data_IF_295497792954
#
_entry.id   IF_295497792954
#
_cell.length_a   1.000
_cell.length_b   1.000
_cell.length_c   1.000
_cell.angle_alpha   90.00
_cell.angle_beta   90.00
_cell.angle_gamma   90.00
#
_symmetry.space_group_name_H-M   'P 1'
#
loop_
_entity.id
_entity.type
_entity.pdbx_description
1 polymer ?
#
# COMPACT_ATOMS: atom_id res chain seq x y z
N UNK A 1 12.31 7.02 -1.79
CA UNK A 1 11.26 7.23 -0.53
C UNK A 1 12.07 6.60 0.70
N UNK A 2 12.12 5.27 0.42
CA UNK A 2 13.19 4.26 1.78
C UNK A 2 14.60 4.63 1.19
N UNK A 3 15.09 4.45 0.56
CA UNK A 3 16.63 5.58 1.03
C UNK A 3 16.35 6.69 1.75
N UNK A 4 15.64 7.66 1.56
CA UNK A 4 15.45 8.73 2.07
C UNK A 4 15.72 8.52 3.92
N UNK A 5 14.49 7.69 3.96
CA UNK A 5 14.69 7.16 5.56
C UNK A 5 15.84 6.45 6.12
N UNK A 6 16.87 6.41 5.04
CA UNK A 6 17.91 5.41 5.93
C UNK A 6 18.11 4.02 5.72
N UNK A 7 16.92 3.80 5.20
CA UNK A 7 16.82 2.09 4.79
C UNK A 7 17.29 1.47 3.57
N UNK A 8 18.46 0.40 3.46
CA UNK A 8 18.61 -0.10 2.33
C UNK A 8 17.80 -0.13 1.36
N UNK A 9 17.83 0.27 0.06
CA UNK A 9 16.52 -0.38 -1.12
C UNK A 9 17.22 -1.97 -2.21
N UNK A 10 16.74 -3.06 -1.88
CA UNK A 10 16.67 -3.86 -2.59
C UNK A 10 15.98 -4.27 -3.57
N UNK A 11 16.41 -4.05 -5.52
CA UNK A 11 15.23 -4.45 -6.09
C UNK A 11 15.35 -6.07 -5.77
N UNK A 12 14.15 -6.37 -6.68
CA UNK A 12 13.94 -8.37 -7.33
C UNK A 12 12.82 -7.74 -8.31
N UNK A 13 13.09 -8.62 -9.50
CA UNK A 13 12.16 -8.32 -10.52
C UNK A 13 10.71 -8.85 -10.38
N UNK A 14 10.46 -7.91 -11.36
CA UNK A 14 9.19 -7.73 -11.05
C UNK A 14 8.15 -9.04 -12.08
N UNK A 15 7.64 -9.54 -10.90
CA UNK A 15 7.35 -10.91 -11.11
C UNK A 15 5.39 -11.00 -11.52
N UNK A 16 4.79 -9.99 -12.33
CA UNK A 16 3.15 -10.42 -11.97
C UNK A 16 2.51 -11.88 -12.03
N UNK A 17 1.52 -12.32 -11.32
CA UNK A 17 0.78 -12.90 -11.53
C UNK A 17 0.12 -13.19 -13.14
N UNK A 18 0.26 -14.04 -13.73
CA UNK A 18 -0.37 -13.90 -15.01
C UNK A 18 -2.28 -14.11 -14.96
N UNK A 19 -2.47 -13.24 -15.89
CA UNK A 19 -3.99 -12.98 -15.76
C UNK A 19 -4.68 -13.90 -17.05
N UNK A 20 -4.20 -14.23 -18.03
CA UNK A 20 -4.68 -14.81 -19.24
C UNK A 20 -3.45 -15.82 -19.85
N UNK A 21 -3.56 -17.27 -20.20
CA UNK A 21 -2.68 -18.39 -20.74
C UNK A 21 -2.17 -17.00 -21.88
N UNK A 22 -0.98 -16.75 -21.67
CA UNK A 22 -0.42 -16.21 -22.79
C UNK A 22 1.52 -16.45 -23.03
N UNK A 23 2.15 -15.81 -23.45
CA UNK A 23 3.58 -16.12 -23.43
C UNK A 23 4.29 -15.63 -21.92
N UNK A 24 3.48 -14.71 -21.35
CA UNK A 24 4.13 -14.60 -19.94
C UNK A 24 3.68 -15.50 -19.19
N UNK A 25 2.45 -16.09 -19.12
CA UNK A 25 2.27 -17.09 -17.67
C UNK A 25 3.36 -18.47 -17.99
N UNK A 26 3.87 -18.65 -19.19
CA UNK A 26 4.57 -19.93 -19.73
C UNK A 26 5.99 -19.54 -19.12
N UNK A 27 6.35 -18.35 -19.10
CA UNK A 27 7.25 -17.72 -18.82
C UNK A 27 7.62 -17.32 -17.01
N UNK A 28 6.59 -17.53 -16.93
CA UNK A 28 6.43 -16.95 -15.14
C UNK A 28 7.11 -17.97 -14.01
N UNK A 29 7.11 -19.64 -13.96
CA UNK A 29 7.77 -20.25 -13.26
C UNK A 29 8.83 -19.92 -13.42
N UNK A 30 9.79 -19.67 -14.31
CA UNK A 30 11.37 -19.34 -14.22
C UNK A 30 11.66 -18.07 -13.80
N UNK A 31 10.94 -16.80 -13.87
CA UNK A 31 10.59 -15.97 -13.73
C UNK A 31 10.50 -15.83 -12.45
N UNK A 32 9.63 -16.22 -12.02
CA UNK A 32 9.07 -16.38 -10.36
C UNK A 32 9.89 -17.36 -9.67
N UNK A 33 10.58 -18.31 -10.27
CA UNK A 33 11.93 -19.09 -9.20
C UNK A 33 13.42 -18.41 -9.06
N UNK A 34 13.78 -17.28 -10.28
CA UNK A 34 14.50 -16.15 -10.14
C UNK A 34 14.39 -15.46 -8.97
N UNK A 35 13.41 -14.99 -9.42
CA UNK A 35 12.71 -13.54 -7.79
C UNK A 35 13.11 -14.57 -6.77
N UNK A 36 12.76 -15.61 -6.51
CA UNK A 36 13.22 -16.19 -5.31
C UNK A 36 13.96 -16.52 -4.45
N UNK A 37 15.21 -17.15 -5.80
CA UNK A 37 16.47 -17.26 -5.48
C UNK A 37 16.91 -15.77 -5.54
N UNK A 38 16.52 -14.19 -5.77
CA UNK A 38 17.31 -12.92 -5.76
C UNK A 38 16.75 -13.03 -4.32
N UNK A 39 15.62 -13.44 -3.71
CA UNK A 39 15.29 -12.85 -2.09
C UNK A 39 15.65 -13.59 -1.38
N UNK A 40 16.22 -14.86 -1.37
CA UNK A 40 16.89 -16.22 -0.81
C UNK A 40 18.46 -15.32 -0.50
N UNK A 41 19.13 -14.95 -1.62
CA UNK A 41 20.69 -14.55 -1.34
C UNK A 41 20.52 -13.15 -0.76
N UNK A 42 19.45 -12.20 -1.04
CA UNK A 42 19.54 -11.03 -0.02
C UNK A 42 19.22 -11.72 1.78
N UNK A 43 18.24 -12.39 2.10
CA UNK A 43 18.48 -12.72 3.30
C UNK A 43 19.27 -13.27 3.89
N UNK A 44 20.04 -14.32 3.04
CA UNK A 44 21.41 -15.14 3.29
C UNK A 44 22.25 -13.73 3.74
N UNK A 45 22.68 -13.12 2.81
CA UNK A 45 23.52 -11.80 3.10
C UNK A 45 23.89 -11.53 4.47
N UNK A 46 22.32 -10.79 4.87
CA UNK A 46 22.30 -9.89 5.43
C UNK A 46 21.58 -10.47 6.94
N UNK A 47 21.75 -11.69 6.81
CA UNK A 47 21.21 -12.52 8.34
C UNK A 47 20.17 -11.88 8.48
N UNK A 48 18.99 -12.10 7.99
CA UNK A 48 17.77 -11.73 8.41
C UNK A 48 16.64 -12.78 9.40
N UNK A 49 16.57 -12.15 9.76
CA UNK A 49 16.15 -12.39 11.27
C UNK A 49 14.41 -12.87 11.11
N UNK A 50 13.67 -11.88 10.26
CA UNK A 50 12.23 -12.05 10.13
C UNK A 50 11.64 -11.04 8.62
N UNK A 51 10.92 -11.42 8.13
CA UNK A 51 10.40 -10.96 6.63
C UNK A 51 8.88 -10.39 7.19
N UNK A 52 8.61 -8.88 6.80
CA UNK A 52 7.91 -8.36 6.91
C UNK A 52 7.10 -8.01 5.71
N UNK A 53 5.86 -8.55 5.05
CA UNK A 53 5.14 -8.29 4.05
C UNK A 53 3.93 -7.56 4.02
N UNK A 54 3.94 -6.34 3.17
CA UNK A 54 3.01 -5.43 2.90
C UNK A 54 1.91 -5.79 1.76
N UNK A 55 1.99 -7.06 0.89
CA UNK A 55 1.59 -7.42 -0.06
C UNK A 55 2.54 -6.92 -1.91
N UNK A 56 2.14 -6.58 -2.66
CA UNK A 56 2.79 -6.53 -4.22
C UNK A 56 3.31 -7.82 -4.76
N UNK A 57 3.86 -7.76 -5.84
CA UNK A 57 4.65 -8.31 -6.64
C UNK A 57 5.77 -8.93 -5.60
N UNK A 58 6.45 -7.92 -5.17
CA UNK A 58 7.57 -8.36 -4.41
C UNK A 58 7.75 -9.62 -2.86
N UNK A 59 6.33 -9.64 -2.37
CA UNK A 59 6.21 -10.12 -1.30
C UNK A 59 5.81 -11.73 -1.57
N UNK A 60 5.25 -12.08 -3.05
CA UNK A 60 5.07 -13.52 -2.83
C UNK A 60 6.23 -14.52 -2.95
N UNK A 61 7.41 -13.50 -4.19
CA UNK A 61 8.79 -14.13 -3.88
C UNK A 61 9.46 -14.48 -2.61
N UNK A 62 9.20 -13.21 -2.00
CA UNK A 62 9.62 -13.34 -0.52
C UNK A 62 9.31 -13.71 0.46
N UNK A 63 8.19 -14.47 0.49
CA UNK A 63 7.68 -14.71 1.71
C UNK A 63 7.81 -16.64 1.46
N UNK A 64 7.55 -17.17 -0.25
CA UNK A 64 8.49 -18.05 -0.66
C UNK A 64 10.16 -18.28 -0.30
N UNK A 65 10.70 -17.54 -0.41
CA UNK A 65 12.21 -17.50 0.14
C UNK A 65 12.39 -17.52 1.65
N UNK A 66 11.88 -17.08 2.07
CA UNK A 66 11.46 -16.75 3.75
C UNK A 66 10.97 -18.25 4.50
N UNK A 67 10.35 -18.96 3.87
CA UNK A 67 9.54 -20.01 4.35
C UNK A 67 10.69 -21.16 3.86
N UNK A 68 11.66 -21.08 2.80
CA UNK A 68 12.67 -22.30 2.42
C UNK A 68 13.48 -21.88 3.08
N UNK A 69 13.95 -20.90 3.77
CA UNK A 69 15.07 -20.42 4.75
C UNK A 69 15.23 -20.76 6.17
N UNK A 70 13.61 -20.76 6.84
CA UNK A 70 13.26 -20.88 8.03
C UNK A 70 13.16 -19.56 8.63
N UNK A 71 12.84 -18.46 7.87
CA UNK A 71 12.28 -17.22 8.39
C UNK A 71 11.58 -16.65 8.52
N UNK A 72 10.89 -16.46 9.74
CA UNK A 72 9.48 -16.40 10.08
C UNK A 72 9.01 -14.99 9.30
N UNK A 73 7.58 -15.54 8.54
CA UNK A 73 7.09 -14.06 8.10
C UNK A 73 5.97 -13.82 8.81
N UNK A 74 5.60 -12.50 8.64
CA UNK A 74 4.41 -11.53 8.82
C UNK A 74 4.16 -10.75 7.60
N UNK A 75 2.46 -11.18 7.71
CA UNK A 75 2.03 -10.44 6.62
C UNK A 75 1.24 -9.43 7.13
N UNK A 76 1.13 -8.03 6.50
CA UNK A 76 0.25 -7.03 6.88
C UNK A 76 -1.09 -6.84 5.59
N UNK A 77 -2.39 -6.74 5.45
CA UNK A 77 -2.87 -6.45 4.88
C UNK A 77 -3.75 -5.00 4.78
N UNK A 78 -3.40 -4.00 4.21
CA UNK A 78 -4.56 -2.85 4.03
C UNK A 78 -5.66 -2.56 3.47
N UNK A 79 -5.53 -3.66 2.88
CA UNK A 79 -7.05 -3.65 2.17
C UNK A 79 -7.93 -4.53 2.97
N UNK A 80 -9.64 -4.18 2.34
CA UNK A 80 -10.59 -4.98 3.07
C UNK A 80 -10.56 -6.12 1.90
N UNK A 81 -9.89 -6.55 1.28
CA UNK A 81 -9.93 -7.32 0.64
C UNK A 81 -8.51 -7.95 0.25
N UNK A 82 -7.95 -8.97 0.56
CA UNK A 82 -6.65 -9.44 0.43
C UNK A 82 -6.12 -9.66 -0.54
N UNK A 83 -4.85 -9.36 -1.05
CA UNK A 83 -4.19 -8.95 -2.63
C UNK A 83 -3.89 -10.82 -2.55
N UNK A 84 -3.74 -11.62 -3.43
CA UNK A 84 -3.12 -13.01 -3.83
C UNK A 84 -1.73 -13.16 -3.39
N UNK A 85 -0.83 -11.97 -3.50
CA UNK A 85 0.62 -12.32 -2.57
C UNK A 85 0.47 -12.42 -0.60
N UNK A 86 -0.61 -11.68 -0.52
CA UNK A 86 -1.04 -11.92 1.28
C UNK A 86 -1.70 -13.40 1.80
N UNK A 87 -2.73 -13.50 0.47
CA UNK A 87 -3.21 -14.73 0.87
C UNK A 87 -2.43 -15.89 0.85
N UNK A 88 -0.99 -16.13 -0.14
CA UNK A 88 -0.31 -17.33 -0.35
C UNK A 88 0.28 -16.95 1.13
N UNK A 89 1.19 -15.69 1.51
CA UNK A 89 2.07 -15.67 2.69
C UNK A 89 1.05 -16.04 4.22
N UNK A 90 0.11 -15.97 4.46
CA UNK A 90 -0.89 -15.98 5.40
C UNK A 90 -0.99 -17.40 5.94
N UNK A 91 -0.59 -18.31 4.69
CA UNK A 91 -0.77 -19.86 4.90
C UNK A 91 0.15 -19.74 5.84
N UNK A 92 1.21 -19.97 5.86
CA UNK A 92 2.53 -19.85 6.87
C UNK A 92 2.72 -18.77 7.63
N UNK A 93 2.38 -17.65 7.22
CA UNK A 93 3.40 -16.54 8.63
C UNK A 93 2.62 -17.06 9.96
N UNK A 94 3.97 -16.38 10.63
CA UNK A 94 4.18 -16.56 12.26
C UNK A 94 2.83 -15.33 12.71
N UNK A 95 2.34 -14.36 11.86
CA UNK A 95 1.48 -13.24 12.38
C UNK A 95 0.86 -13.04 11.12
N UNK A 96 -0.67 -12.59 11.15
CA UNK A 96 -1.11 -11.42 10.42
C UNK A 96 -1.39 -10.51 10.70
N UNK A 97 -1.72 -9.00 10.04
CA UNK A 97 -2.79 -8.21 10.75
C UNK A 97 -3.40 -7.87 9.72
N UNK A 98 -4.80 -7.34 9.85
CA UNK A 98 -4.99 -6.27 8.79
C UNK A 98 -5.55 -5.21 9.18
N UNK A 99 -6.35 -4.34 7.94
CA UNK A 99 -6.35 -2.80 8.31
C UNK A 99 -7.66 -2.91 9.30
N UNK A 100 -8.51 -3.76 8.22
CA UNK A 100 -10.38 -3.75 8.28
C UNK A 100 -10.57 -4.70 9.02
N UNK A 101 -11.88 -4.98 10.08
CA UNK A 101 -12.44 -5.88 10.27
C UNK A 101 -13.05 -6.01 9.43
N UNK A 102 -13.16 -7.86 9.40
CA UNK A 102 -14.03 -8.79 8.78
C UNK A 102 -13.16 -8.95 7.37
N UNK A 103 -11.75 -8.39 7.12
CA UNK A 103 -10.89 -8.82 5.50
C UNK A 103 -10.47 -10.59 6.00
N UNK A 104 -11.02 -11.29 4.97
CA UNK A 104 -10.80 -12.38 5.24
C UNK A 104 -9.43 -13.00 5.09
N UNK A 105 -8.39 -13.09 5.59
CA UNK A 105 -7.22 -13.08 5.74
C UNK A 105 -6.83 -14.06 6.81
N UNK A 106 -6.22 -15.36 6.63
CA UNK A 106 -6.05 -16.66 8.09
C UNK A 106 -5.30 -16.40 8.73
N UNK A 107 -6.47 -16.17 10.60
CA UNK A 107 -5.12 -16.07 11.42
C UNK A 107 -4.74 -14.32 11.47
N UNK A 108 -5.72 -13.61 11.00
CA UNK A 108 -5.61 -12.20 11.21
C UNK A 108 -6.19 -11.80 12.17
N UNK A 109 -5.15 -10.44 12.73
CA UNK A 109 -5.79 -9.83 14.08
C UNK A 109 -5.93 -8.04 13.66
N UNK A 110 -6.99 -7.57 13.76
CA UNK A 110 -7.34 -6.18 13.16
C UNK A 110 -6.15 -5.23 14.11
N UNK A 111 -5.28 -4.66 13.29
CA UNK A 111 -3.76 -4.15 13.92
C UNK A 111 -4.06 -2.47 12.99
N UNK A 112 -5.35 -2.56 12.28
CA UNK A 112 -5.12 -0.92 11.55
C UNK A 112 -4.23 -0.66 10.64
N UNK A 113 -3.91 0.66 10.27
CA UNK A 113 -2.63 1.18 9.53
C UNK A 113 -1.46 1.37 10.03
N UNK A 114 -0.15 0.79 9.44
CA UNK A 114 1.14 1.67 10.17
C UNK A 114 1.08 3.28 9.56
N UNK A 115 0.22 4.08 10.12
CA UNK A 115 0.96 5.43 10.00
C UNK A 115 1.87 6.24 10.25
N UNK A 116 2.14 7.11 9.41
CA UNK A 116 3.37 8.58 9.94
C UNK A 116 2.97 8.62 10.93
N UNK A 117 3.95 9.11 12.06
CA UNK A 117 3.77 9.59 13.51
C UNK A 117 2.74 11.38 13.25
N UNK A 118 3.31 12.25 11.96
CA UNK A 118 2.58 13.34 11.53
C UNK A 118 1.36 13.03 11.69
N UNK A 119 0.73 11.59 10.88
CA UNK A 119 -0.46 11.90 10.66
C UNK A 119 -1.39 11.33 12.16
N UNK A 120 -1.08 10.11 12.97
CA UNK A 120 -1.07 9.90 14.01
C UNK A 120 -2.02 11.03 15.00
N UNK A 121 -0.55 12.23 14.61
CA UNK A 121 -0.61 12.98 15.86
C UNK A 121 -0.85 14.41 15.69
N UNK A 122 -1.87 14.30 13.78
CA UNK A 122 -2.14 15.59 13.79
C UNK A 122 -3.63 16.30 14.55
N UNK A 123 -3.27 17.37 15.04
CA UNK A 123 -4.05 18.50 15.47
C UNK A 123 -4.78 19.22 14.50
N UNK A 124 -6.05 18.78 13.75
CA UNK A 124 -6.66 19.61 12.90
C UNK A 124 -6.92 20.48 12.90
N UNK A 125 -7.66 21.20 14.29
CA UNK A 125 -8.23 22.21 15.02
C UNK A 125 -6.88 23.19 14.76
N UNK A 126 -5.73 22.98 15.43
CA UNK A 126 -4.35 23.94 15.63
C UNK A 126 -3.84 24.57 13.77
N UNK A 127 -4.19 23.39 12.96
CA UNK A 127 -3.54 23.45 11.60
C UNK A 127 -4.28 24.13 11.04
N UNK A 128 -5.78 24.21 11.06
CA UNK A 128 -6.70 24.96 10.22
C UNK A 128 -6.24 26.03 9.37
N UNK A 129 -5.93 26.98 10.61
CA UNK A 129 -5.53 27.91 9.74
C UNK A 129 -4.90 28.31 9.24
N UNK A 130 -3.12 27.55 9.26
CA UNK A 130 -2.32 27.77 8.39
C UNK A 130 -2.50 26.61 7.44
N UNK A 131 -3.14 25.69 7.59
CA UNK A 131 -3.79 24.97 6.00
C UNK A 131 -4.02 25.80 5.22
N UNK A 132 -5.63 27.22 5.57
CA UNK A 132 -5.89 28.20 5.23
C UNK A 132 -5.05 29.06 4.25
N UNK A 133 -4.50 29.47 5.00
CA UNK A 133 -3.19 30.37 4.57
C UNK A 133 -2.29 29.96 2.92
N UNK A 134 -1.81 28.79 3.37
CA UNK A 134 -1.02 28.21 2.57
C UNK A 134 -1.47 28.16 1.24
N UNK A 135 -3.10 27.28 1.54
CA UNK A 135 -3.82 27.21 -0.20
C UNK A 135 -4.66 28.50 -0.20
N UNK A 136 -4.85 30.02 0.59
CA UNK A 136 -5.81 31.11 0.23
C UNK A 136 -7.03 30.80 0.06
N UNK A 137 -7.12 29.88 1.20
CA UNK A 137 -8.82 29.26 1.50
C UNK A 137 -9.49 30.69 2.60
N UNK A 138 -10.40 31.08 2.31
CA UNK A 138 -11.73 31.98 3.37
C UNK A 138 -11.66 31.10 4.14
N UNK A 139 -11.48 31.43 5.62
CA UNK A 139 -11.59 30.30 6.50
C UNK A 139 -13.33 30.37 7.41
N UNK A 140 -13.76 31.38 6.87
CA UNK A 140 -15.17 31.20 7.48
C UNK A 140 -16.22 30.54 6.05
N UNK A 141 -16.15 30.30 4.95
CA UNK A 141 -16.33 29.48 3.91
C UNK A 141 -15.59 28.03 4.36
N UNK A 142 -17.03 26.94 4.05
CA UNK A 142 -16.52 25.73 3.73
C UNK A 142 -16.01 25.31 2.64
N UNK A 143 -15.20 24.15 2.55
CA UNK A 143 -14.21 23.80 1.48
C UNK A 143 -14.22 21.94 1.16
N UNK A 144 -14.67 22.24 -0.25
CA UNK A 144 -14.71 20.65 -1.07
C UNK A 144 -13.49 20.45 -1.28
N UNK A 145 -12.71 19.21 -0.90
CA UNK A 145 -11.66 18.99 -0.93
C UNK A 145 -11.82 17.99 -2.05
N UNK A 146 -11.14 18.04 -3.70
CA UNK A 146 -11.72 16.87 -4.45
C UNK A 146 -10.44 16.40 -5.06
N UNK A 147 -9.90 15.27 -4.35
CA UNK A 147 -8.64 14.55 -4.81
C UNK A 147 -8.66 13.22 -5.51
N UNK A 148 -8.30 13.02 -6.11
CA UNK A 148 -7.74 11.29 -6.83
C UNK A 148 -6.55 10.76 -6.44
N UNK A 149 -6.76 9.47 -6.56
CA UNK A 149 -5.42 8.66 -6.50
C UNK A 149 -4.21 8.98 -7.67
N UNK A 150 -3.14 8.04 -7.36
CA UNK A 150 -1.80 8.43 -8.41
C UNK A 150 -1.68 7.88 -9.89
N UNK A 151 -3.56 7.17 -9.69
CA UNK A 151 -3.90 7.07 -11.75
C UNK A 151 -4.49 8.07 -12.13
N UNK A 152 -5.07 9.12 -11.20
CA UNK A 152 -6.11 10.17 -11.48
C UNK A 152 -7.45 9.44 -10.92
N UNK A 153 -8.61 10.47 -10.93
CA UNK A 153 -9.80 10.21 -10.90
C UNK A 153 -10.74 10.71 -11.96
N UNK A 154 -10.82 10.19 -13.71
CA UNK A 154 -11.13 10.84 -14.63
C UNK A 154 -12.95 11.07 -13.65
N UNK A 155 -13.46 10.06 -13.71
CA UNK A 155 -15.04 10.39 -12.96
C UNK A 155 -15.50 11.16 -12.53
N UNK A 156 -14.30 11.56 -11.54
CA UNK A 156 -14.15 12.84 -10.38
C UNK A 156 -14.23 13.95 -10.50
N UNK A 157 -12.66 14.29 -11.63
CA UNK A 157 -12.97 15.07 -12.43
C UNK A 157 -13.84 15.58 -13.46
N UNK A 158 -14.72 14.48 -13.88
CA UNK A 158 -16.00 15.42 -14.57
C UNK A 158 -16.92 15.35 -13.83
N UNK A 159 -17.25 14.86 -13.20
CA UNK A 159 -18.66 14.95 -11.97
C UNK A 159 -18.11 16.54 -11.33
N UNK A 160 -16.95 17.05 -10.88
CA UNK A 160 -16.70 18.39 -10.56
C UNK A 160 -16.19 19.09 -11.78
N UNK A 161 -16.16 19.28 -12.64
CA UNK A 161 -15.86 19.96 -13.97
C UNK A 161 -17.66 20.17 -14.52
N UNK A 162 -18.46 19.47 -13.93
CA UNK A 162 -19.61 19.55 -14.66
C UNK A 162 -20.49 20.59 -13.31
N UNK A 163 -20.44 20.56 -12.57
CA UNK A 163 -21.35 20.61 -11.20
C UNK A 163 -20.20 21.84 -10.35
N UNK A 164 -19.04 22.22 -10.85
CA UNK A 164 -18.19 23.31 -9.69
C UNK A 164 -19.19 24.39 -9.58
N UNK A 165 -19.69 24.76 -10.67
CA UNK A 165 -20.47 26.40 -10.52
C UNK A 165 -21.19 26.75 -9.22
N UNK A 166 -22.31 25.18 -9.08
CA UNK A 166 -23.04 25.03 -8.37
C UNK A 166 -22.73 25.16 -6.44
N UNK A 167 -21.63 24.03 -6.99
CA UNK A 167 -21.08 24.09 -5.50
C UNK A 167 -20.31 25.83 -5.05
N UNK A 168 -19.84 26.35 -5.67
CA UNK A 168 -19.29 27.69 -5.60
C UNK A 168 -20.65 28.76 -5.29
N UNK A 169 -21.77 28.81 -6.06
CA UNK A 169 -22.94 28.85 -5.75
C UNK A 169 -23.47 28.74 -4.39
N UNK A 170 -23.20 27.97 -3.70
CA UNK A 170 -23.81 27.39 -2.94
C UNK A 170 -22.60 28.16 -1.66
N UNK A 171 -21.94 28.78 -1.69
CA UNK A 171 -21.25 29.35 -0.96
C UNK A 171 -19.76 28.20 -1.06
N UNK A 172 -19.82 27.14 -1.14
CA UNK A 172 -18.19 26.44 -0.84
C UNK A 172 -17.22 27.02 -2.14
N UNK A 173 -15.49 26.84 -1.18
CA UNK A 173 -14.87 26.74 -1.78
C UNK A 173 -14.47 25.26 -2.57
N UNK A 174 -13.80 25.33 -3.39
CA UNK A 174 -12.96 23.82 -3.78
C UNK A 174 -11.72 23.80 -3.78
N UNK A 175 -10.55 23.14 -3.05
CA UNK A 175 -9.46 22.67 -3.38
C UNK A 175 -9.63 21.45 -4.17
#
# INVERSE_FOLDING_TARGET
>A
LVPLRGYELLFVDKVPFPRRPDAAALRFPVRFARAVRQVRNHLRERGVDVVVGFGGYASAPAYIAAGRAGVPVVVHEANAKPGLANVLGARRAAASGVAFDGTPLRGAEVVGMPLRPEIVHLDRAALRAEAGEAFGLDPARPVLLVFGGSLGAVRLNRALADSWQDVVAAGWQIL
#
